data_IF_269439706471
#
_entry.id   IF_269439706471
#
_cell.length_a   1.000
_cell.length_b   1.000
_cell.length_c   1.000
_cell.angle_alpha   90.00
_cell.angle_beta   90.00
_cell.angle_gamma   90.00
#
_symmetry.space_group_name_H-M   'P 1'
#
loop_
_entity.id
_entity.type
_entity.pdbx_description
1 polymer ?
#
# COMPACT_ATOMS: atom_id res chain seq x y z
N UNK A 1 2.17 -4.82 -65.57
CA UNK A 1 2.85 -4.76 -66.79
C UNK A 1 3.66 -4.01 -67.12
N UNK A 2 4.44 -4.55 -67.82
CA UNK A 2 5.97 -3.85 -68.76
C UNK A 2 5.38 -3.70 -69.85
N UNK A 3 5.74 -2.03 -70.38
CA UNK A 3 5.32 -2.04 -71.83
C UNK A 3 6.51 -1.90 -72.08
N UNK A 4 7.41 -2.44 -73.29
CA UNK A 4 8.31 -2.14 -73.84
C UNK A 4 8.44 -0.53 -74.45
N UNK A 5 9.80 -0.16 -74.66
CA UNK A 5 10.33 1.15 -74.94
C UNK A 5 10.58 0.21 -76.35
N UNK A 6 10.65 0.78 -77.52
CA UNK A 6 11.66 0.31 -78.58
C UNK A 6 12.82 0.81 -78.78
N UNK A 7 13.99 0.00 -77.91
CA UNK A 7 15.43 0.65 -78.23
C UNK A 7 15.73 0.98 -79.59
N UNK A 8 15.74 2.33 -79.46
CA UNK A 8 16.28 3.19 -80.81
C UNK A 8 17.95 2.83 -80.19
N UNK A 9 18.38 2.19 -81.31
CA UNK A 9 19.95 1.62 -81.00
C UNK A 9 20.68 3.12 -81.25
N UNK A 10 21.06 3.58 -79.64
CA UNK A 10 22.18 4.45 -79.12
C UNK A 10 23.32 4.66 -79.79
N UNK A 11 23.41 5.03 -81.40
CA UNK A 11 25.17 4.75 -81.43
C UNK A 11 25.75 5.62 -80.66
N UNK A 12 26.35 5.16 -79.42
CA UNK A 12 27.19 5.57 -78.34
C UNK A 12 28.41 6.38 -79.16
N UNK A 13 28.12 8.10 -79.35
CA UNK A 13 29.16 8.92 -80.04
C UNK A 13 30.51 8.64 -79.17
N UNK A 14 30.94 7.73 -78.03
CA UNK A 14 31.77 7.26 -77.68
C UNK A 14 32.93 6.29 -78.36
N UNK A 15 32.01 5.28 -79.12
CA UNK A 15 32.25 4.49 -79.69
C UNK A 15 32.50 4.56 -81.15
N UNK A 16 32.12 5.98 -81.43
CA UNK A 16 32.84 6.31 -82.96
C UNK A 16 34.68 6.80 -82.86
N UNK A 17 35.66 6.17 -83.82
CA UNK A 17 36.64 6.23 -84.27
C UNK A 17 36.66 7.83 -85.05
N UNK A 18 37.79 8.78 -84.32
CA UNK A 18 37.87 9.76 -85.13
C UNK A 18 37.89 9.90 -86.70
N UNK A 19 38.52 8.54 -87.21
CA UNK A 19 38.57 8.26 -88.97
C UNK A 19 36.79 8.46 -89.57
N UNK A 20 36.25 7.81 -88.36
CA UNK A 20 35.08 7.71 -89.15
C UNK A 20 34.09 8.93 -88.74
N UNK A 21 34.33 9.47 -87.87
CA UNK A 21 33.42 11.15 -87.24
C UNK A 21 34.20 12.28 -88.72
N UNK A 22 34.76 11.68 -89.38
CA UNK A 22 35.51 12.50 -90.41
C UNK A 22 35.39 12.27 -91.64
N UNK A 23 34.68 10.82 -91.79
CA UNK A 23 33.77 10.56 -93.28
C UNK A 23 32.66 10.53 -93.01
N UNK A 24 31.62 11.25 -91.97
CA UNK A 24 30.43 11.92 -91.60
C UNK A 24 30.42 12.83 -92.93
N UNK A 25 29.24 13.47 -93.39
CA UNK A 25 28.85 15.02 -93.59
C UNK A 25 28.17 15.89 -92.75
N UNK A 26 28.42 17.04 -92.75
CA UNK A 26 28.33 18.29 -91.84
C UNK A 26 26.77 18.04 -91.35
N UNK A 27 25.70 18.16 -91.77
CA UNK A 27 24.57 17.49 -91.33
C UNK A 27 24.45 16.62 -90.72
N UNK A 28 24.83 15.23 -90.64
CA UNK A 28 24.91 14.55 -89.88
C UNK A 28 25.51 14.32 -88.51
N UNK A 29 26.48 15.00 -88.29
CA UNK A 29 27.52 15.26 -87.32
C UNK A 29 26.12 16.78 -86.60
N UNK A 30 25.69 17.66 -86.85
CA UNK A 30 25.16 18.33 -86.35
C UNK A 30 23.45 17.71 -86.19
N UNK A 31 22.99 16.73 -86.51
CA UNK A 31 21.86 15.43 -86.34
C UNK A 31 22.32 14.58 -84.93
N UNK A 32 23.84 14.36 -84.94
CA UNK A 32 24.71 13.51 -84.33
C UNK A 32 24.48 14.53 -82.78
N UNK A 33 25.00 15.40 -82.22
CA UNK A 33 25.23 16.23 -81.47
C UNK A 33 24.26 16.68 -80.59
N UNK A 34 23.10 17.22 -82.14
CA UNK A 34 21.59 17.73 -81.61
C UNK A 34 20.76 16.60 -80.58
N UNK A 35 20.76 15.24 -80.95
CA UNK A 35 19.82 14.28 -80.25
C UNK A 35 21.05 13.87 -78.81
N UNK A 36 22.60 13.84 -78.94
CA UNK A 36 23.13 13.51 -77.35
C UNK A 36 23.03 14.82 -76.74
N UNK A 37 22.79 16.55 -77.16
CA UNK A 37 22.64 17.09 -76.56
C UNK A 37 20.71 16.92 -75.57
N UNK A 38 19.97 16.73 -76.84
CA UNK A 38 19.03 16.08 -76.19
C UNK A 38 19.12 15.19 -74.95
N UNK A 39 19.39 13.81 -75.34
CA UNK A 39 19.66 12.83 -74.44
C UNK A 39 20.52 13.51 -73.15
N UNK A 40 21.07 14.26 -73.24
CA UNK A 40 21.82 14.65 -71.38
C UNK A 40 21.39 15.15 -71.42
N UNK A 41 20.13 16.13 -71.84
CA UNK A 41 19.46 17.63 -71.41
C UNK A 41 18.17 16.21 -70.75
N UNK A 42 18.03 15.53 -71.07
CA UNK A 42 16.72 14.32 -70.28
C UNK A 42 17.30 13.54 -69.20
N UNK A 43 18.62 13.50 -69.41
CA UNK A 43 19.01 12.89 -68.34
C UNK A 43 19.55 13.58 -67.01
N UNK A 44 19.77 14.85 -67.20
CA UNK A 44 20.41 15.79 -66.34
C UNK A 44 18.56 16.16 -65.32
N UNK A 45 17.72 15.85 -66.45
CA UNK A 45 16.33 15.90 -65.81
C UNK A 45 15.90 14.82 -65.07
N UNK A 46 15.97 13.51 -65.26
CA UNK A 46 15.48 12.35 -64.57
C UNK A 46 16.56 12.76 -63.47
N UNK A 47 17.74 12.71 -63.62
CA UNK A 47 18.60 12.86 -62.14
C UNK A 47 18.52 14.11 -61.40
N UNK A 48 17.92 15.01 -61.65
CA UNK A 48 17.19 16.08 -61.66
C UNK A 48 15.79 15.60 -59.98
N UNK A 49 15.02 14.52 -61.07
CA UNK A 49 14.22 14.08 -60.24
C UNK A 49 14.22 12.89 -59.54
N UNK A 50 15.58 12.23 -59.60
CA UNK A 50 15.70 11.53 -58.78
C UNK A 50 15.97 11.80 -57.42
N UNK A 51 17.05 12.59 -57.46
CA UNK A 51 17.65 13.74 -55.94
C UNK A 51 16.56 13.94 -55.64
N UNK A 52 15.53 14.80 -56.32
CA UNK A 52 14.25 15.56 -55.82
C UNK A 52 13.73 14.29 -54.55
N UNK A 53 13.12 12.88 -55.84
CA UNK A 53 13.14 11.90 -55.08
C UNK A 53 13.31 11.12 -53.28
N UNK A 54 14.70 11.34 -53.66
CA UNK A 54 15.73 10.67 -52.62
C UNK A 54 15.51 11.53 -51.36
N UNK A 55 15.36 12.85 -51.40
CA UNK A 55 15.57 13.97 -50.63
C UNK A 55 14.18 13.92 -49.79
N UNK A 56 12.98 13.81 -50.62
CA UNK A 56 11.34 13.72 -50.61
C UNK A 56 11.64 12.14 -49.10
N UNK A 57 12.07 10.99 -49.70
CA UNK A 57 12.36 9.86 -48.54
C UNK A 57 13.14 10.15 -47.40
N UNK A 58 14.39 10.79 -47.94
CA UNK A 58 15.05 11.28 -46.48
C UNK A 58 14.13 11.86 -45.78
N UNK A 59 13.55 13.03 -45.82
CA UNK A 59 12.76 14.02 -45.13
C UNK A 59 11.45 13.07 -44.51
N UNK A 60 11.28 11.90 -44.80
CA UNK A 60 9.91 11.31 -44.37
C UNK A 60 10.71 10.43 -43.23
N UNK A 61 11.55 9.68 -43.17
CA UNK A 61 12.61 8.95 -42.62
C UNK A 61 12.70 9.92 -41.05
N UNK A 62 13.41 10.79 -41.48
CA UNK A 62 13.93 11.71 -40.46
C UNK A 62 13.28 12.27 -39.59
N UNK A 63 11.86 12.76 -40.29
CA UNK A 63 10.28 12.47 -39.58
C UNK A 63 9.86 11.10 -38.57
N UNK A 64 10.05 10.08 -39.49
CA UNK A 64 9.58 9.26 -38.65
C UNK A 64 10.65 9.07 -37.26
N UNK A 65 11.88 9.05 -37.42
CA UNK A 65 12.89 8.88 -36.78
C UNK A 65 12.35 9.89 -35.35
N UNK A 66 12.28 11.04 -35.16
CA UNK A 66 12.03 12.23 -34.31
C UNK A 66 10.92 11.67 -33.75
N UNK A 67 9.32 11.04 -34.66
CA UNK A 67 8.31 10.76 -33.76
C UNK A 67 8.60 9.65 -32.75
N UNK A 68 9.25 8.93 -33.12
CA UNK A 68 9.69 7.60 -32.91
C UNK A 68 10.70 7.51 -31.58
N UNK A 69 11.56 8.97 -31.46
CA UNK A 69 11.92 9.48 -30.23
C UNK A 69 11.39 9.55 -29.17
N UNK A 70 10.35 10.71 -29.84
CA UNK A 70 9.21 10.97 -28.98
C UNK A 70 8.32 9.57 -27.92
N UNK A 71 7.75 8.92 -29.06
CA UNK A 71 7.25 7.44 -28.38
C UNK A 71 8.21 6.97 -27.42
N UNK A 72 9.08 6.83 -27.64
CA UNK A 72 10.15 6.22 -26.70
C UNK A 72 10.20 6.58 -25.33
N UNK A 73 11.07 7.87 -25.58
CA UNK A 73 11.31 8.75 -24.47
C UNK A 73 9.53 8.96 -23.39
N UNK A 74 8.28 8.78 -24.12
CA UNK A 74 6.76 8.38 -23.56
C UNK A 74 7.36 7.55 -22.81
N UNK A 75 7.30 5.87 -23.56
CA UNK A 75 7.58 4.69 -22.48
C UNK A 75 8.57 4.67 -21.69
N UNK A 76 9.45 5.52 -21.46
CA UNK A 76 10.57 5.40 -20.66
C UNK A 76 10.03 6.35 -19.43
N UNK A 77 9.40 7.09 -19.61
CA UNK A 77 8.36 8.30 -18.40
C UNK A 77 7.74 7.18 -17.91
N UNK A 78 6.41 6.34 -18.71
CA UNK A 78 5.68 5.59 -18.19
C UNK A 78 6.15 4.51 -17.42
N UNK A 79 7.20 4.02 -18.06
CA UNK A 79 8.36 3.23 -16.90
C UNK A 79 8.61 3.32 -15.62
N UNK A 80 9.31 4.62 -16.07
CA UNK A 80 9.84 5.01 -14.40
C UNK A 80 8.65 5.54 -13.55
N UNK A 81 7.70 5.98 -13.96
CA UNK A 81 6.23 6.44 -13.16
C UNK A 81 5.87 4.78 -12.70
N UNK A 82 5.90 3.47 -13.39
CA UNK A 82 5.71 2.62 -12.95
C UNK A 82 6.56 1.68 -11.78
N UNK A 83 7.73 1.96 -11.92
CA UNK A 83 8.72 1.76 -10.77
C UNK A 83 8.29 2.34 -9.65
N UNK A 84 8.05 3.51 -9.54
CA UNK A 84 7.95 4.58 -8.51
C UNK A 84 6.56 4.08 -7.48
N UNK A 85 5.43 3.79 -8.51
CA UNK A 85 4.21 3.30 -8.33
C UNK A 85 4.53 2.05 -7.74
N UNK A 86 5.81 0.95 -7.68
CA UNK A 86 5.77 -0.21 -7.60
C UNK A 86 6.52 -0.57 -6.05
N UNK A 87 7.16 0.93 -5.85
CA UNK A 87 7.66 1.25 -4.61
C UNK A 87 7.01 1.65 -3.60
N UNK A 88 5.70 2.67 -4.09
CA UNK A 88 4.87 3.11 -3.24
C UNK A 88 3.91 1.96 -2.39
N UNK A 89 3.19 1.28 -3.64
CA UNK A 89 2.59 -0.41 -3.34
C UNK A 89 2.90 -1.07 -2.41
N UNK A 90 4.48 -1.43 -2.42
CA UNK A 90 4.87 -2.13 -1.41
C UNK A 90 5.17 -1.62 0.18
N UNK A 91 5.30 -0.57 -0.05
CA UNK A 91 5.80 0.60 1.14
C UNK A 91 4.06 0.30 1.69
N UNK A 92 3.14 0.64 1.02
CA UNK A 92 1.61 0.49 1.82
C UNK A 92 1.55 -1.03 1.80
N UNK A 93 1.75 -2.15 1.37
CA UNK A 93 1.75 -3.68 1.70
C UNK A 93 2.28 -4.06 3.13
N UNK A 94 3.38 -3.14 2.96
CA UNK A 94 4.44 -3.03 4.31
C UNK A 94 3.53 -2.66 5.66
N UNK A 95 3.31 -1.43 5.78
CA UNK A 95 1.97 -0.58 6.61
C UNK A 95 0.69 -1.65 6.41
N UNK A 96 -0.07 -2.04 5.74
CA UNK A 96 -0.65 -2.95 6.14
C UNK A 96 -0.39 -4.23 6.98
N UNK A 97 0.92 -4.77 6.48
CA UNK A 97 1.12 -6.04 7.60
C UNK A 97 1.45 -5.91 8.85
N UNK A 98 1.95 -3.86 9.28
CA UNK A 98 1.97 -3.59 10.62
C UNK A 98 1.18 -3.38 11.29
N UNK A 99 -0.08 -2.96 10.66
CA UNK A 99 -1.24 -2.90 10.88
C UNK A 99 -2.06 -4.11 11.94
N UNK A 100 -1.76 -5.01 11.12
CA UNK A 100 -2.63 -6.44 11.05
C UNK A 100 -1.71 -7.13 12.05
N UNK A 101 -0.74 -6.75 12.59
CA UNK A 101 -0.16 -6.99 13.79
C UNK A 101 0.08 -6.57 14.56
N UNK A 102 -0.22 -5.12 15.18
CA UNK A 102 -0.70 -4.34 16.00
C UNK A 102 -1.92 -4.52 16.77
N UNK A 103 -2.94 -4.68 15.01
CA UNK A 103 -4.25 -5.24 15.34
C UNK A 103 -4.61 -6.40 16.52
N UNK A 104 -3.42 -7.44 15.95
CA UNK A 104 -3.70 -8.74 16.58
C UNK A 104 -3.46 -8.58 18.06
N UNK A 105 -2.43 -7.64 18.36
CA UNK A 105 -1.99 -8.07 19.27
C UNK A 105 -2.73 -6.90 20.78
N UNK A 106 -3.58 -5.60 20.30
CA UNK A 106 -4.72 -5.20 20.20
C UNK A 106 -5.75 -6.22 21.01
N UNK A 107 -6.31 -6.82 19.82
CA UNK A 107 -7.19 -7.89 20.18
C UNK A 107 -6.99 -9.08 21.57
N UNK A 108 -5.94 -9.44 21.31
CA UNK A 108 -5.06 -10.18 22.38
C UNK A 108 -5.07 -9.49 23.84
N UNK A 109 -5.18 -8.22 24.03
CA UNK A 109 -4.93 -7.47 24.84
C UNK A 109 -6.31 -7.14 25.77
N UNK A 110 -7.42 -6.90 24.55
CA UNK A 110 -8.52 -6.63 25.37
C UNK A 110 -9.39 -7.39 25.47
N UNK A 111 -9.16 -8.95 25.06
CA UNK A 111 -9.39 -9.83 25.15
C UNK A 111 -9.37 -10.63 26.46
N UNK A 112 -7.79 -10.58 26.76
CA UNK A 112 -7.32 -10.80 28.35
C UNK A 112 -7.78 -9.93 29.19
N UNK A 113 -7.80 -8.56 28.96
CA UNK A 113 -8.29 -7.82 30.19
C UNK A 113 -9.70 -7.47 30.33
N UNK A 114 -11.02 -8.39 29.42
CA UNK A 114 -12.48 -8.59 29.85
C UNK A 114 -12.41 -9.79 30.24
N UNK A 115 -11.27 -10.92 30.22
CA UNK A 115 -11.58 -11.94 30.43
C UNK A 115 -11.12 -12.23 32.61
N UNK A 116 -10.49 -11.08 32.80
CA UNK A 116 -10.07 -10.29 34.10
C UNK A 116 -10.77 -10.30 34.60
N UNK A 117 -11.45 -8.99 34.11
CA UNK A 117 -12.38 -8.20 34.56
C UNK A 117 -13.62 -9.42 35.11
N UNK A 118 -14.46 -9.81 34.06
CA UNK A 118 -15.31 -10.81 34.02
C UNK A 118 -15.11 -11.69 35.14
N UNK A 119 -13.76 -12.39 35.41
CA UNK A 119 -13.25 -13.42 36.26
C UNK A 119 -13.21 -12.53 37.68
N UNK A 120 -13.06 -11.21 37.92
CA UNK A 120 -13.33 -10.36 38.87
C UNK A 120 -14.99 -10.21 39.48
N UNK A 121 -15.27 -10.10 38.34
CA UNK A 121 -16.89 -9.34 38.81
C UNK A 121 -17.51 -10.95 39.27
N UNK A 122 -16.88 -12.30 38.80
CA UNK A 122 -17.76 -13.57 38.70
C UNK A 122 -17.25 -14.10 40.85
N UNK A 123 -15.99 -13.53 41.47
CA UNK A 123 -15.74 -13.76 42.36
C UNK A 123 -16.42 -12.60 43.34
N UNK A 124 -16.76 -11.75 43.06
CA UNK A 124 -17.02 -10.69 44.13
C UNK A 124 -19.12 -11.30 43.95
N UNK A 125 -19.09 -11.53 42.97
CA UNK A 125 -20.83 -12.01 42.74
C UNK A 125 -20.80 -13.40 43.94
N UNK A 126 -19.61 -14.47 44.06
CA UNK A 126 -20.02 -15.65 44.73
C UNK A 126 -19.70 -14.85 46.29
N UNK A 127 -19.01 -13.92 46.44
CA UNK A 127 -18.80 -12.79 48.04
C UNK A 127 -19.62 -12.78 48.26
N UNK A 128 -20.76 -11.73 47.69
CA UNK A 128 -22.29 -11.17 47.47
C UNK A 128 -22.74 -12.32 48.37
N UNK A 129 -23.04 -13.41 47.20
CA UNK A 129 -23.86 -14.33 47.65
C UNK A 129 -23.55 -15.71 49.31
N UNK A 130 -22.49 -15.86 49.07
CA UNK A 130 -21.77 -16.37 50.71
C UNK A 130 -22.75 -15.68 52.29
N UNK A 131 -22.40 -13.92 51.42
CA UNK A 131 -22.52 -13.10 52.66
C UNK A 131 -24.06 -12.81 53.17
N UNK A 132 -24.93 -13.03 51.83
CA UNK A 132 -26.26 -12.70 51.63
C UNK A 132 -26.92 -14.73 52.72
N UNK A 133 -26.60 -15.16 52.44
CA UNK A 133 -26.60 -16.58 53.15
C UNK A 133 -26.60 -16.53 54.30
N UNK A 134 -25.07 -16.05 54.73
CA UNK A 134 -24.89 -15.81 56.81
C UNK A 134 -25.97 -14.79 56.93
N UNK A 135 -26.44 -13.82 56.33
CA UNK A 135 -27.33 -12.50 56.73
C UNK A 135 -28.53 -13.44 56.75
N UNK A 136 -29.04 -14.14 56.39
CA UNK A 136 -30.23 -14.97 56.39
C UNK A 136 -29.98 -16.02 57.20
N UNK A 137 -28.91 -16.85 57.47
CA UNK A 137 -29.34 -17.61 58.85
C UNK A 137 -29.08 -16.63 60.26
N UNK A 138 -27.97 -15.73 60.67
CA UNK A 138 -28.25 -15.38 61.50
C UNK A 138 -29.46 -14.16 61.87
N UNK A 139 -30.44 -13.95 60.25
CA UNK A 139 -31.58 -13.54 60.91
C UNK A 139 -32.59 -14.60 60.67
N UNK A 140 -32.49 -15.99 60.65
CA UNK A 140 -33.55 -16.87 61.17
C UNK A 140 -32.96 -17.36 62.83
N UNK A 141 -31.95 -17.20 63.09
CA UNK A 141 -31.33 -17.23 64.64
C UNK A 141 -32.24 -16.14 65.42
N UNK A 142 -31.62 -14.81 64.81
CA UNK A 142 -33.01 -14.13 65.88
C UNK A 142 -34.26 -14.16 65.87
N UNK A 143 -34.79 -14.94 64.54
CA UNK A 143 -36.40 -15.10 64.58
C UNK A 143 -36.82 -16.09 65.78
N UNK A 144 -35.65 -17.09 65.64
CA UNK A 144 -35.79 -18.26 66.87
C UNK A 144 -35.57 -17.75 68.39
N UNK A 145 -34.98 -16.91 68.58
CA UNK A 145 -34.46 -16.18 69.63
C UNK A 145 -35.95 -15.79 70.11
N UNK A 146 -36.30 -14.04 69.38
CA UNK A 146 -37.56 -14.08 69.61
C UNK A 146 -38.65 -14.84 70.28
N UNK A 147 -38.80 -15.75 69.19
CA UNK A 147 -39.51 -16.43 69.68
C UNK A 147 -39.67 -17.53 71.21
N UNK A 148 -38.54 -18.00 71.34
CA UNK A 148 -38.37 -18.07 72.56
C UNK A 148 -39.02 -17.39 73.79
N UNK A 149 -38.29 -16.15 73.70
CA UNK A 149 -38.49 -14.51 74.39
C UNK A 149 -40.09 -14.37 74.68
N UNK A 150 -40.72 -14.87 73.31
CA UNK A 150 -42.20 -13.99 73.86
C UNK A 150 -43.02 -15.58 74.21
N UNK A 151 -42.32 -16.84 73.95
CA UNK A 151 -42.84 -18.10 74.52
C UNK A 151 -42.85 -17.90 76.20
N UNK A 152 -41.56 -17.73 76.68
CA UNK A 152 -41.32 -17.54 78.25
C UNK A 152 -41.89 -16.37 78.87
N UNK A 153 -42.48 -15.32 78.05
CA UNK A 153 -42.95 -14.04 78.26
C UNK A 153 -44.20 -14.67 78.47
N UNK A 154 -44.70 -15.40 78.04
CA UNK A 154 -46.39 -15.99 77.68
C UNK A 154 -46.97 -17.12 78.76
N UNK A 155 -45.77 -18.02 79.04
CA UNK A 155 -45.74 -19.36 79.53
C UNK A 155 -45.59 -19.29 80.98
N UNK A 156 -44.96 -18.13 81.93
CA UNK A 156 -45.16 -17.57 83.43
C UNK A 156 -45.81 -16.84 84.00
N UNK A 157 -47.10 -16.12 84.08
CA UNK A 157 -47.83 -15.23 84.81
C UNK A 157 -47.31 -13.36 84.40
N UNK A 158 -47.26 -13.60 83.23
CA UNK A 158 -47.42 -12.20 82.76
C UNK A 158 -48.85 -11.74 82.78
N UNK A 159 -49.34 -10.72 84.14
CA UNK A 159 -50.77 -10.01 84.05
C UNK A 159 -50.34 -9.01 83.48
N UNK A 160 -51.14 -9.23 81.96
CA UNK A 160 -51.40 -7.53 81.10
C UNK A 160 -51.83 -6.81 82.32
N UNK A 161 -51.34 -5.63 82.85
CA UNK A 161 -51.65 -4.53 83.24
C UNK A 161 -52.13 -3.35 81.59
N UNK A 162 -53.38 -3.61 81.65
CA UNK A 162 -53.81 -2.23 80.87
C UNK A 162 -53.26 -1.00 81.68
N UNK A 163 -52.81 -0.37 81.04
CA UNK A 163 -52.60 1.26 81.38
C UNK A 163 -50.99 1.69 80.46
N UNK A 164 -51.55 2.39 79.24
CA UNK A 164 -50.41 3.82 78.78
C UNK A 164 -51.35 4.01 77.36
N UNK A 165 -52.45 4.56 77.49
CA UNK A 165 -53.29 5.36 76.74
C UNK A 165 -53.36 6.77 76.83
N UNK A 166 -52.47 7.31 76.61
CA UNK A 166 -51.90 8.65 76.55
C UNK A 166 -50.64 9.70 76.74
N UNK A 167 -49.69 9.84 76.02
CA UNK A 167 -50.41 10.95 75.13
C UNK A 167 -49.31 10.98 73.64
N UNK A 168 -49.70 11.27 73.00
CA UNK A 168 -49.15 11.50 71.38
C UNK A 168 -50.34 11.78 70.74
N UNK A 169 -52.02 12.38 70.86
CA UNK A 169 -52.26 13.55 70.01
C UNK A 169 -51.38 14.33 69.37
N UNK A 170 -52.07 15.02 68.25
CA UNK A 170 -51.50 15.96 67.62
C UNK A 170 -49.74 16.23 67.19
N UNK A 171 -50.31 15.43 65.79
CA UNK A 171 -49.36 16.60 64.62
C UNK A 171 -50.06 15.98 63.31
N UNK A 172 -51.55 16.04 63.09
CA UNK A 172 -51.59 16.67 61.69
C UNK A 172 -52.31 17.69 61.24
N UNK A 173 -50.99 18.50 60.78
CA UNK A 173 -51.18 20.21 60.34
C UNK A 173 -50.00 20.71 60.35
N UNK A 174 -49.06 20.51 59.11
CA UNK A 174 -48.53 21.86 58.41
C UNK A 174 -47.43 22.33 58.78
N UNK A 175 -46.74 23.08 57.37
CA UNK A 175 -45.21 23.79 57.89
C UNK A 175 -43.88 23.73 58.46
N UNK A 176 -43.13 23.26 57.66
CA UNK A 176 -41.99 23.60 57.55
C UNK A 176 -40.74 23.56 58.86
N UNK A 177 -39.56 22.57 57.81
CA UNK A 177 -38.45 23.48 57.96
C UNK A 177 -37.33 22.57 57.24
N UNK A 178 -37.02 22.71 55.70
CA UNK A 178 -35.90 22.68 55.78
C UNK A 178 -34.59 21.83 55.31
N UNK A 179 -34.56 20.41 54.02
CA UNK A 179 -33.43 20.34 53.51
C UNK A 179 -33.43 20.55 52.46
N UNK A 180 -33.25 21.80 51.43
CA UNK A 180 -32.42 22.51 50.99
C UNK A 180 -30.69 21.65 50.38
N UNK A 181 -31.13 22.32 49.00
CA UNK A 181 -29.58 21.93 48.19
C UNK A 181 -29.04 20.81 47.74
N UNK A 182 -28.79 20.35 46.45
CA UNK A 182 -27.99 19.73 46.16
C UNK A 182 -27.76 18.96 44.54
N UNK A 183 -28.48 20.29 43.88
CA UNK A 183 -28.08 19.79 41.93
C UNK A 183 -26.47 19.97 41.66
N UNK A 184 -25.54 19.54 41.91
CA UNK A 184 -24.41 20.00 41.83
C UNK A 184 -24.13 19.45 40.19
N UNK A 185 -24.37 19.78 39.07
CA UNK A 185 -24.17 19.77 37.79
C UNK A 185 -22.62 20.89 37.82
N UNK A 186 -21.81 20.45 37.10
CA UNK A 186 -20.53 21.10 36.55
C UNK A 186 -19.76 20.87 35.71
N UNK A 187 -20.14 21.39 34.76
CA UNK A 187 -19.42 22.19 33.01
C UNK A 187 -18.34 23.09 34.13
N UNK A 188 -17.24 23.25 33.27
CA UNK A 188 -16.59 24.03 32.35
C UNK A 188 -15.09 24.03 31.95
N UNK A 189 -14.71 23.53 31.22
CA UNK A 189 -13.40 24.35 30.48
C UNK A 189 -12.52 25.12 30.70
N UNK A 190 -11.14 24.93 30.18
CA UNK A 190 -9.72 25.81 30.27
C UNK A 190 -9.02 25.39 28.57
N UNK A 191 -9.19 26.36 27.80
CA UNK A 191 -8.90 26.80 26.72
C UNK A 191 -7.40 27.20 26.73
N UNK A 192 -6.80 26.72 25.57
CA UNK A 192 -5.78 27.33 24.88
C UNK A 192 -5.41 26.55 23.48
N UNK A 193 -5.41 27.64 22.32
CA UNK A 193 -4.90 28.54 21.85
C UNK A 193 -3.64 27.80 21.13
N UNK A 194 -3.38 27.54 20.38
CA UNK A 194 -2.13 27.54 19.76
C UNK A 194 -1.65 26.19 17.95
N UNK A 195 -2.43 27.48 17.19
CA UNK A 195 -1.73 27.00 15.73
C UNK A 195 -0.25 27.56 15.74
N UNK A 196 1.06 26.54 14.82
CA UNK A 196 1.15 27.47 14.03
C UNK A 196 1.36 26.12 12.45
N UNK A 197 1.21 27.45 11.28
CA UNK A 197 1.55 26.76 10.10
C UNK A 197 3.13 27.49 9.48
N UNK A 198 3.47 26.75 9.17
CA UNK A 198 4.71 26.96 8.04
C UNK A 198 5.84 28.41 8.42
N UNK A 199 7.32 27.64 8.21
CA UNK A 199 8.66 27.61 7.26
C UNK A 199 9.28 26.73 7.19
N UNK A 200 9.70 26.76 5.95
CA UNK A 200 10.81 26.18 5.01
C UNK A 200 11.95 26.45 5.36
N UNK A 201 12.96 25.56 5.67
CA UNK A 201 14.54 26.34 5.57
C UNK A 201 15.73 25.49 5.19
N UNK A 202 16.02 25.14 4.15
CA UNK A 202 17.18 24.22 3.71
C UNK A 202 18.71 24.35 4.64
N UNK A 203 19.26 23.68 4.91
CA UNK A 203 21.15 23.23 4.79
C UNK A 203 21.14 22.14 5.50
N UNK A 204 21.52 21.13 4.70
CA UNK A 204 22.86 20.89 4.00
C UNK A 204 23.78 20.39 5.12
N UNK A 205 24.89 19.14 4.78
CA UNK A 205 25.65 18.42 5.62
C UNK A 205 25.71 18.68 7.18
N UNK A 206 26.30 16.85 7.69
CA UNK A 206 27.98 16.34 6.82
C UNK A 206 27.77 14.81 7.11
N UNK A 207 28.82 14.44 6.37
CA UNK A 207 28.92 12.75 6.69
C UNK A 207 29.71 12.75 8.08
N UNK A 208 30.78 11.60 8.15
CA UNK A 208 32.34 11.07 7.72
C UNK A 208 32.05 9.98 6.98
N UNK A 209 33.62 9.86 6.81
CA UNK A 209 34.08 8.48 6.07
C UNK A 209 34.97 8.60 6.68
N UNK A 210 35.67 7.17 6.85
CA UNK A 210 37.27 6.86 6.84
C UNK A 210 36.84 5.39 6.88
N UNK A 211 36.86 3.77 6.45
CA UNK A 211 38.42 3.83 5.61
C UNK A 211 39.32 2.93 6.90
N UNK A 212 39.68 1.43 7.00
CA UNK A 212 40.06 0.89 6.06
C UNK A 212 41.10 -0.25 6.82
N UNK A 213 41.18 -1.24 6.07
CA UNK A 213 42.23 -2.56 6.58
C UNK A 213 42.21 -3.45 7.49
N UNK A 214 41.77 -4.60 6.39
CA UNK A 214 42.31 -6.12 6.43
C UNK A 214 42.48 -6.86 7.56
N UNK A 215 42.33 -8.00 7.43
CA UNK A 215 42.69 -9.58 7.22
C UNK A 215 42.70 -10.00 9.13
N UNK A 216 41.83 -11.29 9.49
CA UNK A 216 42.74 -12.47 9.86
C UNK A 216 42.74 -13.06 10.99
N UNK A 217 42.57 -13.68 11.61
CA UNK A 217 42.69 -15.44 11.19
C UNK A 217 41.43 -16.12 12.19
N UNK A 218 40.96 -17.12 12.00
CA UNK A 218 40.41 -18.41 12.75
C UNK A 218 40.07 -18.42 14.38
N UNK A 219 38.79 -19.21 14.97
CA UNK A 219 39.06 -20.60 15.73
C UNK A 219 37.77 -20.72 15.79
N UNK A 220 37.48 -21.79 14.74
CA UNK A 220 37.65 -23.22 15.31
C UNK A 220 36.61 -23.69 16.20
N UNK A 221 35.47 -24.26 15.44
CA UNK A 221 34.71 -25.88 16.42
C UNK A 221 33.69 -26.41 14.91
N UNK A 222 33.59 -27.19 13.86
CA UNK A 222 34.51 -28.81 14.02
C UNK A 222 33.58 -29.90 14.83
N UNK A 223 32.80 -30.29 14.01
CA UNK A 223 33.20 -31.53 12.68
C UNK A 223 31.53 -32.41 12.21
N UNK A 224 31.64 -32.50 10.82
CA UNK A 224 30.95 -32.98 10.21
C UNK A 224 30.46 -34.52 10.87
N UNK A 225 29.41 -35.66 10.49
CA UNK A 225 29.48 -36.86 9.91
C UNK A 225 28.03 -36.93 8.30
N UNK A 226 28.52 -37.30 7.42
CA UNK A 226 27.62 -37.84 6.32
C UNK A 226 28.03 -39.32 6.09
N UNK A 227 26.60 -40.23 6.14
CA UNK A 227 26.35 -41.15 5.20
C UNK A 227 24.81 -41.38 4.39
N UNK A 228 24.39 -40.96 3.34
CA UNK A 228 23.78 -41.36 2.35
C UNK A 228 22.71 -42.51 2.59
N UNK A 229 21.69 -43.16 1.62
CA UNK A 229 21.36 -42.40 0.45
C UNK A 229 19.80 -42.98 0.01
N UNK A 230 19.52 -42.09 -0.96
CA UNK A 230 18.03 -42.11 -1.69
C UNK A 230 17.20 -43.45 -2.04
N UNK A 231 15.98 -43.26 -1.43
CA UNK A 231 14.69 -44.21 -2.07
C UNK A 231 13.55 -43.06 -2.09
N UNK A 232 13.43 -43.58 -3.24
CA UNK A 232 12.32 -42.98 -4.35
C UNK A 232 10.84 -43.13 -3.47
N UNK A 233 9.97 -42.51 -3.28
CA UNK A 233 8.71 -43.04 -2.97
C UNK A 233 8.02 -41.71 -3.86
N UNK A 234 7.34 -41.45 -5.52
CA UNK A 234 6.17 -41.03 -5.71
C UNK A 234 5.04 -41.59 -4.93
N UNK A 235 3.62 -40.89 -5.09
CA UNK A 235 3.12 -40.49 -5.87
C UNK A 235 1.87 -39.79 -4.92
N UNK A 236 0.77 -38.98 -5.68
CA UNK A 236 0.61 -37.66 -5.96
C UNK A 236 -0.71 -36.56 -5.85
N UNK A 237 -0.41 -35.66 -6.21
CA UNK A 237 -1.66 -34.46 -6.65
C UNK A 237 -2.19 -33.74 -5.63
N UNK A 238 -2.29 -32.85 -5.07
CA UNK A 238 -2.90 -31.79 -4.48
C UNK A 238 -2.78 -30.06 -5.20
N UNK A 239 -3.13 -30.04 -6.34
CA UNK A 239 -3.24 -28.53 -6.56
C UNK A 239 -3.68 -27.17 -5.41
N UNK A 240 -2.42 -26.09 -5.55
CA UNK A 240 -2.92 -25.14 -5.27
C UNK A 240 -1.20 -23.90 -5.15
N UNK A 241 -0.81 -23.31 -6.32
CA UNK A 241 0.33 -22.78 -6.83
C UNK A 241 0.08 -21.22 -5.83
N UNK A 242 1.11 -21.38 -5.07
CA UNK A 242 1.08 -20.00 -4.84
C UNK A 242 2.90 -19.61 -5.03
N UNK A 243 3.41 -19.59 -6.09
CA UNK A 243 4.73 -19.38 -6.76
C UNK A 243 4.92 -18.05 -6.32
N UNK A 244 5.30 -17.74 -4.69
CA UNK A 244 5.79 -16.69 -4.50
C UNK A 244 7.26 -15.96 -5.46
N UNK A 245 6.69 -15.46 -6.40
CA UNK A 245 7.77 -14.60 -7.35
C UNK A 245 8.03 -13.71 -6.73
N UNK A 246 9.27 -13.48 -6.08
CA UNK A 246 9.98 -12.22 -5.02
C UNK A 246 11.00 -11.66 -6.32
N UNK A 247 10.35 -10.87 -6.98
CA UNK A 247 10.38 -9.82 -7.72
C UNK A 247 11.34 -8.56 -6.87
N UNK A 248 12.02 -9.20 -6.97
CA UNK A 248 13.28 -7.83 -5.71
C UNK A 248 13.42 -6.64 -6.97
N UNK A 249 12.47 -5.89 -7.43
CA UNK A 249 13.04 -4.55 -7.92
C UNK A 249 13.83 -3.77 -6.72
N UNK A 250 14.94 -3.81 -7.12
CA UNK A 250 15.85 -2.81 -6.90
C UNK A 250 15.58 -1.14 -7.38
N UNK A 251 14.65 -0.89 -6.37
CA UNK A 251 15.03 1.13 -6.46
C UNK A 251 16.22 0.98 -6.02
#
# INVERSE_FOLDING_TARGET
MAKNHPEVASEDLSQLSDDDLLRCGKDELVRRLRRVDGEKMNLMIEHGNMMKDINRRLQVHLHEIRSLKDINQKLQDDNHELRELCCFLDDDRQKGKKLSREWQRFGRFTASAMWKEVGTYMLKLKELESNQESVLRENNELKEIILMLDEDRNGAGSRSSIDSQSSLTNLNGGTGTVRDVGDGSSTSSTGSAGSPDHHNHNHVHNKPAAEGSKLGTNMRRSMDDLSAPHHHRSIPNGLNGESVFKFQFHC
#
